data_IF_675087342216
#
_entry.id   IF_675087342216
#
_cell.length_a   1.000
_cell.length_b   1.000
_cell.length_c   1.000
_cell.angle_alpha   90.00
_cell.angle_beta   90.00
_cell.angle_gamma   90.00
#
_symmetry.space_group_name_H-M   'P 1'
#
loop_
_entity.id
_entity.type
_entity.pdbx_description
1 polymer ?
#
# COMPACT_ATOMS: atom_id res chain seq x y z
N UNK A 1 27.76 27.31 34.40
CA UNK A 1 29.05 26.55 33.24
C UNK A 1 27.82 26.31 32.06
N UNK A 2 27.56 27.30 31.30
CA UNK A 2 27.64 28.18 30.07
C UNK A 2 28.71 27.39 29.38
N UNK A 3 28.58 28.03 27.78
CA UNK A 3 28.80 27.59 26.16
C UNK A 3 28.86 25.74 26.03
N UNK A 4 28.80 25.29 24.81
CA UNK A 4 28.93 26.63 23.48
C UNK A 4 27.89 25.11 22.58
N UNK A 5 27.18 26.81 21.78
CA UNK A 5 26.74 26.51 20.57
C UNK A 5 27.52 26.01 19.06
N UNK A 6 27.27 24.93 18.89
CA UNK A 6 28.42 25.04 17.38
C UNK A 6 28.02 23.77 16.24
N UNK A 7 27.45 24.90 14.90
CA UNK A 7 27.56 24.69 13.54
C UNK A 7 27.03 23.40 12.87
N UNK A 8 25.86 23.56 12.45
CA UNK A 8 25.20 22.83 11.18
C UNK A 8 26.98 23.20 10.06
N UNK A 9 27.04 21.93 9.60
CA UNK A 9 28.08 22.29 8.19
C UNK A 9 27.43 21.37 7.26
N UNK A 10 26.77 21.94 6.40
CA UNK A 10 26.30 21.62 4.96
C UNK A 10 27.84 21.36 4.31
N UNK A 11 28.13 20.09 3.92
CA UNK A 11 29.06 20.13 2.58
C UNK A 11 28.61 20.08 0.87
N UNK A 12 29.26 21.17 0.46
CA UNK A 12 28.63 21.38 -0.81
C UNK A 12 30.14 21.26 -2.10
N UNK A 13 30.68 20.69 -2.20
CA UNK A 13 32.15 21.01 -3.28
C UNK A 13 32.00 19.23 -4.29
N UNK A 14 32.18 18.95 -5.28
CA UNK A 14 32.00 19.74 -6.35
C UNK A 14 32.87 18.83 -7.37
N UNK A 15 32.43 18.14 -8.05
CA UNK A 15 32.76 17.95 -9.80
C UNK A 15 32.14 17.80 -11.21
N UNK A 16 32.07 18.30 -12.43
CA UNK A 16 32.75 19.53 -13.13
C UNK A 16 32.44 19.44 -14.35
N UNK A 17 32.45 20.12 -15.32
CA UNK A 17 32.53 21.84 -14.94
C UNK A 17 32.40 22.09 -16.55
N UNK A 18 32.70 23.41 -16.45
CA UNK A 18 33.42 24.34 -17.94
C UNK A 18 32.01 24.74 -18.85
N UNK A 19 31.70 25.93 -19.10
CA UNK A 19 32.45 27.45 -18.97
C UNK A 19 31.14 28.25 -19.07
N UNK A 20 31.58 30.01 -18.97
CA UNK A 20 32.14 30.40 -19.05
C UNK A 20 31.11 31.82 -18.80
N UNK A 21 32.36 32.58 -17.83
CA UNK A 21 31.50 34.03 -17.26
C UNK A 21 31.36 35.23 -17.89
N UNK A 22 30.34 35.51 -17.26
CA UNK A 22 30.54 37.51 -16.58
C UNK A 22 28.94 38.13 -16.11
N UNK A 23 29.35 38.89 -15.37
CA UNK A 23 28.63 39.88 -14.79
C UNK A 23 28.35 41.44 -14.85
N UNK A 24 27.76 42.59 -14.39
CA UNK A 24 26.50 42.08 -13.73
C UNK A 24 25.72 43.36 -13.99
N UNK A 25 23.92 43.14 -13.59
CA UNK A 25 23.21 44.02 -12.87
C UNK A 25 23.16 46.05 -13.19
N UNK A 26 22.41 46.64 -12.92
CA UNK A 26 21.01 46.22 -12.61
C UNK A 26 19.86 47.05 -13.56
N UNK A 27 18.54 47.33 -13.22
CA UNK A 27 17.64 48.07 -13.35
C UNK A 27 16.47 48.81 -14.32
N UNK A 28 15.09 48.78 -13.87
CA UNK A 28 13.78 49.27 -14.46
C UNK A 28 13.28 49.63 -15.40
N UNK A 29 11.84 49.36 -15.93
CA UNK A 29 11.30 50.49 -16.46
C UNK A 29 11.06 50.92 -17.57
N UNK A 30 9.60 50.84 -18.23
CA UNK A 30 9.96 51.89 -19.41
C UNK A 30 8.69 50.78 -20.22
N UNK A 31 7.40 51.17 -20.78
CA UNK A 31 6.40 50.99 -21.83
C UNK A 31 6.71 50.89 -22.96
N UNK A 32 6.06 50.01 -23.61
CA UNK A 32 5.91 49.70 -24.94
C UNK A 32 6.22 50.55 -26.18
N UNK A 33 6.63 49.50 -27.05
CA UNK A 33 6.48 50.28 -28.78
C UNK A 33 6.73 48.73 -29.39
N UNK A 34 5.61 48.90 -30.21
CA UNK A 34 5.78 47.57 -31.79
C UNK A 34 6.64 47.72 -32.48
N UNK A 35 7.60 46.98 -33.11
CA UNK A 35 7.30 46.43 -34.38
C UNK A 35 8.10 45.19 -34.37
N UNK A 36 7.82 45.03 -35.84
CA UNK A 36 7.46 43.43 -36.30
C UNK A 36 8.99 42.58 -36.68
N UNK A 37 8.82 41.10 -36.03
CA UNK A 37 9.89 40.25 -36.24
C UNK A 37 10.05 39.04 -35.28
N UNK A 38 10.48 37.57 -35.78
CA UNK A 38 10.61 36.57 -35.61
C UNK A 38 9.19 35.86 -34.74
N UNK A 39 8.82 34.84 -35.08
CA UNK A 39 7.51 34.12 -34.62
C UNK A 39 8.28 33.62 -33.12
N UNK A 40 8.34 34.15 -32.42
CA UNK A 40 8.64 33.59 -31.05
C UNK A 40 8.03 31.84 -31.02
N UNK A 41 9.18 31.39 -30.76
CA UNK A 41 8.78 29.95 -30.48
C UNK A 41 7.95 29.94 -28.68
N UNK A 42 7.19 29.21 -28.75
CA UNK A 42 5.92 28.97 -27.40
C UNK A 42 7.29 28.13 -26.73
N UNK A 43 8.04 28.98 -26.10
CA UNK A 43 8.50 28.15 -24.42
C UNK A 43 7.27 27.97 -23.67
N UNK A 44 6.83 26.90 -24.29
CA UNK A 44 5.65 26.40 -23.47
C UNK A 44 7.27 25.67 -22.77
N UNK A 45 7.24 25.63 -21.08
CA UNK A 45 8.00 24.91 -20.58
C UNK A 45 7.60 23.95 -20.48
N UNK A 46 8.15 22.93 -21.53
CA UNK A 46 7.75 20.87 -20.82
C UNK A 46 8.65 20.95 -19.54
N UNK A 47 8.32 20.65 -18.37
CA UNK A 47 7.76 20.38 -17.68
C UNK A 47 8.67 18.58 -17.53
N UNK A 48 9.88 18.90 -18.47
CA UNK A 48 11.02 17.36 -18.73
C UNK A 48 11.14 16.60 -16.89
N UNK A 49 10.05 16.64 -16.76
CA UNK A 49 10.38 15.06 -15.77
C UNK A 49 11.47 14.40 -15.81
N UNK A 50 12.65 14.66 -14.25
CA UNK A 50 13.62 13.79 -14.87
C UNK A 50 13.11 12.53 -14.56
N UNK A 51 13.98 11.44 -15.88
CA UNK A 51 13.64 10.17 -15.82
C UNK A 51 14.05 9.16 -14.01
N UNK A 52 13.01 8.50 -13.57
CA UNK A 52 13.49 7.89 -12.57
C UNK A 52 14.84 6.60 -12.91
N UNK A 53 15.71 7.01 -11.89
CA UNK A 53 17.23 6.77 -11.66
C UNK A 53 17.42 6.03 -10.86
N UNK A 54 16.52 6.74 -9.11
CA UNK A 54 16.18 5.60 -8.11
C UNK A 54 16.27 6.85 -6.75
N UNK A 55 15.69 5.85 -5.74
CA UNK A 55 14.87 6.36 -4.85
C UNK A 55 15.77 5.64 -3.45
N UNK A 56 16.32 6.60 -2.95
CA UNK A 56 16.93 6.66 -1.58
C UNK A 56 16.40 6.71 0.29
N UNK A 57 16.30 6.12 0.78
CA UNK A 57 15.36 5.83 2.47
C UNK A 57 16.11 5.49 3.48
N UNK A 58 15.86 5.86 4.45
CA UNK A 58 15.90 4.95 5.69
C UNK A 58 15.24 3.38 5.93
N UNK A 59 16.02 2.72 6.70
CA UNK A 59 15.23 1.71 7.08
C UNK A 59 15.73 0.65 7.82
N UNK A 60 14.89 0.58 9.14
CA UNK A 60 15.10 -0.39 10.32
C UNK A 60 15.07 -1.92 9.84
N UNK A 61 16.19 -2.57 9.85
CA UNK A 61 16.86 -3.90 9.66
C UNK A 61 16.43 -4.76 10.77
N UNK A 62 16.93 -5.92 11.15
CA UNK A 62 16.93 -7.17 12.32
C UNK A 62 18.01 -6.70 13.46
N UNK A 63 19.02 -5.96 13.14
CA UNK A 63 20.01 -4.99 14.05
C UNK A 63 20.18 -3.50 14.05
N UNK A 64 19.93 -3.39 13.19
CA UNK A 64 20.43 -1.68 12.80
C UNK A 64 19.42 -1.09 12.09
N UNK A 65 20.11 0.26 11.77
CA UNK A 65 19.11 0.88 10.41
C UNK A 65 20.28 0.86 9.34
N UNK A 66 19.75 0.41 8.40
CA UNK A 66 20.55 0.96 6.78
C UNK A 66 19.99 2.32 5.96
N UNK A 67 20.44 2.90 5.39
CA UNK A 67 20.43 3.78 4.31
C UNK A 67 20.14 2.70 2.85
N UNK A 68 18.92 2.43 2.26
CA UNK A 68 18.75 1.52 1.14
C UNK A 68 18.58 2.80 -0.20
N UNK A 69 19.10 2.29 -1.40
CA UNK A 69 18.98 2.89 -2.23
C UNK A 69 18.33 2.07 -3.56
N UNK A 70 17.10 1.78 -3.95
CA UNK A 70 16.73 1.20 -5.00
C UNK A 70 16.52 2.00 -6.24
N UNK A 71 16.97 0.92 -7.64
CA UNK A 71 16.92 1.35 -9.08
C UNK A 71 16.21 0.31 -9.69
N UNK A 72 16.31 0.43 -11.16
CA UNK A 72 16.36 -0.04 -12.19
C UNK A 72 17.48 -1.13 -12.32
N UNK A 73 17.18 -2.58 -12.08
CA UNK A 73 18.74 -3.89 -12.33
C UNK A 73 18.88 -3.44 -14.13
N UNK A 74 20.16 -4.40 -14.03
CA UNK A 74 20.68 -4.23 -15.27
C UNK A 74 19.40 -4.96 -16.68
N UNK A 75 18.75 -5.48 -16.10
CA UNK A 75 17.75 -5.84 -16.86
C UNK A 75 16.22 -5.31 -16.72
N UNK A 76 15.42 -4.71 -17.51
CA UNK A 76 14.33 -4.49 -17.47
C UNK A 76 13.04 -4.96 -16.57
N UNK A 77 13.34 -6.35 -15.95
CA UNK A 77 12.51 -7.36 -15.13
C UNK A 77 13.51 -7.03 -13.82
N UNK A 78 14.07 -6.24 -13.56
CA UNK A 78 15.24 -6.30 -12.50
C UNK A 78 14.67 -5.16 -11.56
N UNK A 79 14.90 -5.02 -10.27
CA UNK A 79 15.14 -4.11 -9.20
C UNK A 79 15.85 -4.25 -8.41
N UNK A 80 17.44 -3.02 -8.78
CA UNK A 80 18.67 -3.33 -7.81
C UNK A 80 18.40 -2.42 -6.67
N UNK A 81 19.04 -3.17 -5.26
CA UNK A 81 19.17 -2.98 -3.49
C UNK A 81 20.97 -2.64 -3.80
N UNK A 82 21.33 -1.22 -3.10
CA UNK A 82 22.42 -0.84 -2.64
C UNK A 82 22.03 -0.71 -0.89
N UNK A 83 22.46 -1.44 -0.16
CA UNK A 83 22.09 -1.39 1.30
C UNK A 83 23.53 -0.79 2.04
N UNK A 84 23.15 0.41 2.48
CA UNK A 84 24.32 0.63 3.13
C UNK A 84 24.26 0.79 4.62
N UNK A 85 24.98 -0.02 5.75
CA UNK A 85 25.33 0.53 6.98
C UNK A 85 25.96 1.15 7.36
N UNK A 86 26.03 1.19 9.13
CA UNK A 86 26.31 2.19 10.15
C UNK A 86 27.58 2.51 9.80
N UNK A 87 28.36 1.83 9.28
CA UNK A 87 29.94 1.89 9.15
C UNK A 87 30.49 1.98 7.93
N UNK A 88 29.23 2.59 6.61
CA UNK A 88 29.18 3.02 5.35
C UNK A 88 30.03 2.42 4.42
N UNK A 89 29.54 0.35 5.10
CA UNK A 89 29.72 -0.91 4.54
C UNK A 89 28.64 -1.04 3.06
N UNK A 90 28.72 -1.50 2.15
CA UNK A 90 27.69 -1.26 1.24
C UNK A 90 27.87 -2.91 0.37
N UNK A 91 26.47 -3.05 0.22
CA UNK A 91 26.11 -4.65 -0.28
C UNK A 91 24.86 -4.32 -1.51
N UNK A 92 24.68 -4.75 -2.49
CA UNK A 92 24.43 -4.87 -3.60
C UNK A 92 23.63 -6.06 -3.56
N UNK A 93 22.28 -6.34 -4.10
CA UNK A 93 21.15 -7.17 -3.89
C UNK A 93 20.54 -7.20 -5.69
N UNK A 94 20.03 -7.89 -5.79
CA UNK A 94 18.99 -7.60 -6.82
C UNK A 94 17.50 -8.83 -6.76
N UNK A 95 16.73 -8.17 -7.28
CA UNK A 95 15.70 -8.64 -6.80
C UNK A 95 14.55 -8.84 -8.59
N UNK A 96 14.45 -10.10 -9.20
CA UNK A 96 14.00 -10.66 -10.53
C UNK A 96 12.77 -10.25 -10.17
N UNK A 97 11.82 -10.37 -11.33
CA UNK A 97 10.18 -10.40 -11.51
C UNK A 97 10.42 -11.53 -11.26
N UNK A 98 8.20 -12.22 -10.54
CA UNK A 98 7.88 -13.17 -11.02
C UNK A 98 7.56 -13.13 -12.67
N UNK A 99 7.63 -14.91 -13.46
CA UNK A 99 7.82 -14.83 -14.75
C UNK A 99 6.33 -14.43 -15.21
N UNK A 100 6.10 -13.98 -16.39
CA UNK A 100 4.88 -12.86 -16.20
C UNK A 100 4.71 -11.57 -15.74
N UNK A 101 5.13 -11.08 -15.27
CA UNK A 101 5.12 -9.33 -14.69
C UNK A 101 6.86 -9.22 -15.02
N UNK A 102 6.61 -7.81 -14.47
CA UNK A 102 7.78 -6.55 -14.63
C UNK A 102 7.23 -5.90 -13.42
N UNK A 103 8.09 -5.36 -12.95
CA UNK A 103 8.42 -4.40 -11.73
C UNK A 103 8.00 -3.20 -12.17
N UNK A 104 7.16 -2.76 -11.61
CA UNK A 104 6.26 -1.31 -11.16
C UNK A 104 6.95 0.24 -10.75
N UNK A 105 8.00 0.18 -11.19
CA UNK A 105 8.97 1.19 -11.50
C UNK A 105 8.56 2.78 -11.68
N UNK A 106 8.30 3.70 -11.04
CA UNK A 106 8.21 5.22 -11.61
C UNK A 106 8.83 5.46 -13.00
N UNK A 107 8.18 6.14 -13.84
CA UNK A 107 8.89 7.06 -15.16
C UNK A 107 9.56 8.07 -14.33
N UNK A 108 9.45 8.80 -13.50
CA UNK A 108 9.38 9.94 -13.29
C UNK A 108 9.97 9.96 -11.78
N UNK A 109 11.23 10.44 -11.76
CA UNK A 109 11.87 11.04 -10.48
C UNK A 109 11.42 11.81 -9.26
N UNK A 110 10.33 12.92 -9.56
CA UNK A 110 9.18 13.08 -8.87
C UNK A 110 8.50 12.15 -7.91
N UNK A 111 8.06 10.62 -8.85
CA UNK A 111 7.85 9.53 -7.93
C UNK A 111 8.58 8.60 -7.48
N UNK A 112 9.65 8.88 -7.42
CA UNK A 112 10.81 7.92 -7.08
C UNK A 112 9.94 7.04 -5.54
N UNK A 113 9.57 7.76 -4.67
CA UNK A 113 9.12 6.95 -3.50
C UNK A 113 7.96 6.25 -3.75
N UNK A 114 7.35 5.56 -5.25
CA UNK A 114 6.10 4.64 -5.28
C UNK A 114 6.78 3.49 -5.96
N UNK A 115 8.70 3.46 -6.38
CA UNK A 115 9.26 1.90 -6.44
C UNK A 115 8.93 0.92 -5.62
N UNK A 116 8.91 1.42 -4.52
CA UNK A 116 8.94 0.66 -2.92
C UNK A 116 7.76 1.48 -2.27
N UNK A 117 7.00 0.76 -1.51
CA UNK A 117 6.35 0.51 -0.60
C UNK A 117 6.97 0.35 0.89
N UNK A 118 7.43 1.13 1.53
CA UNK A 118 8.00 0.70 3.29
C UNK A 118 6.61 0.79 3.97
N UNK A 119 6.65 -0.49 5.08
CA UNK A 119 5.62 -1.32 6.16
C UNK A 119 6.92 -1.23 7.15
N UNK A 120 6.35 -0.20 8.35
CA UNK A 120 7.21 0.22 9.17
C UNK A 120 6.21 0.50 10.31
N UNK A 121 6.43 0.22 11.61
CA UNK A 121 5.70 -0.14 12.81
C UNK A 121 5.33 1.33 13.22
N UNK A 122 4.10 1.50 13.43
CA UNK A 122 3.41 3.06 13.35
C UNK A 122 2.29 3.24 14.68
N UNK A 123 2.25 2.18 15.68
CA UNK A 123 1.31 1.29 16.61
C UNK A 123 2.16 1.64 17.57
N UNK A 124 3.16 2.22 17.55
CA UNK A 124 3.79 2.38 18.85
C UNK A 124 5.76 2.40 18.78
N UNK A 125 5.84 2.26 20.05
CA UNK A 125 7.42 2.30 20.25
C UNK A 125 7.98 0.71 20.07
N UNK A 126 7.26 -0.15 19.93
CA UNK A 126 8.06 -1.53 19.32
C UNK A 126 8.51 -1.76 18.65
N UNK A 127 10.18 -2.32 18.30
CA UNK A 127 11.17 -2.70 17.39
C UNK A 127 10.46 -3.68 16.72
N UNK A 128 10.18 -3.43 15.78
CA UNK A 128 9.91 -4.34 14.47
C UNK A 128 10.42 -3.89 13.84
N UNK A 129 11.05 -4.86 12.85
CA UNK A 129 11.67 -4.40 11.40
C UNK A 129 11.27 -3.91 10.52
N UNK A 130 11.33 -2.69 9.45
CA UNK A 130 10.71 -2.73 8.67
C UNK A 130 10.64 -3.27 7.22
N UNK A 131 9.53 -3.41 6.43
CA UNK A 131 9.53 -4.14 5.15
C UNK A 131 9.29 -3.60 4.14
N UNK A 132 10.09 -3.76 3.12
CA UNK A 132 10.02 -3.75 1.98
C UNK A 132 9.15 -4.14 0.79
N UNK A 133 8.01 -3.53 0.41
CA UNK A 133 7.06 -4.00 -0.20
C UNK A 133 7.38 -4.22 -1.84
N UNK A 134 7.75 -4.68 -2.66
CA UNK A 134 7.79 -4.18 -4.25
C UNK A 134 6.65 -5.34 -5.15
N UNK A 135 5.95 -3.96 -5.89
CA UNK A 135 4.76 -4.69 -6.76
C UNK A 135 5.16 -4.78 -8.36
N UNK A 136 4.51 -5.67 -8.50
CA UNK A 136 4.89 -6.44 -10.27
C UNK A 136 3.81 -5.99 -11.02
N UNK A 137 3.54 -5.86 -12.06
CA UNK A 137 2.44 -5.69 -13.13
C UNK A 137 2.53 -6.80 -13.56
N UNK A 138 1.26 -7.43 -14.69
CA UNK A 138 1.61 -8.53 -15.43
C UNK A 138 1.96 -8.02 -16.65
N UNK A 139 2.15 -8.67 -17.42
CA UNK A 139 3.07 -8.19 -18.49
C UNK A 139 1.99 -9.34 -19.35
N UNK A 140 1.18 -10.10 -19.88
CA UNK A 140 0.10 -10.44 -19.93
C UNK A 140 -0.70 -9.04 -20.95
N UNK A 141 -1.48 -9.32 -22.06
CA UNK A 141 -1.71 -8.19 -22.45
C UNK A 141 -3.46 -8.50 -22.99
N UNK A 142 -4.51 -8.74 -22.63
CA UNK A 142 -5.36 -9.38 -22.28
C UNK A 142 -5.96 -9.52 -20.76
N UNK A 143 -7.33 -10.72 -21.15
CA UNK A 143 -8.00 -11.51 -19.82
C UNK A 143 -7.69 -12.21 -19.55
N UNK A 144 -6.77 -12.65 -20.10
CA UNK A 144 -5.83 -14.52 -19.81
C UNK A 144 -4.99 -14.30 -18.85
N UNK A 145 -4.58 -13.25 -17.71
CA UNK A 145 -4.03 -13.44 -16.53
C UNK A 145 -4.41 -13.24 -15.10
N UNK A 146 -5.26 -13.37 -14.40
CA UNK A 146 -6.57 -13.28 -13.16
C UNK A 146 -5.53 -12.20 -12.41
N UNK A 147 -4.34 -12.16 -12.29
CA UNK A 147 -3.56 -11.63 -11.56
C UNK A 147 -3.05 -10.10 -12.22
N UNK A 148 -4.02 -8.56 -11.75
CA UNK A 148 -3.29 -7.52 -12.59
C UNK A 148 -1.81 -7.05 -12.53
N UNK A 149 -1.50 -7.30 -10.70
CA UNK A 149 -0.33 -6.83 -10.29
C UNK A 149 -0.19 -7.83 -9.15
N UNK A 150 1.05 -8.44 -8.73
CA UNK A 150 1.67 -9.43 -7.64
C UNK A 150 2.43 -8.28 -6.89
N UNK A 151 2.79 -8.96 -5.25
CA UNK A 151 3.90 -7.95 -4.35
C UNK A 151 4.70 -9.08 -4.22
N UNK A 152 5.81 -8.75 -3.58
CA UNK A 152 6.66 -9.85 -3.03
C UNK A 152 7.08 -8.61 -2.06
N UNK A 153 7.53 -9.36 -0.96
CA UNK A 153 8.42 -8.71 0.47
C UNK A 153 9.42 -9.24 0.81
N UNK A 154 10.46 -7.62 1.63
CA UNK A 154 11.80 -8.40 2.03
C UNK A 154 11.70 -7.07 3.19
N UNK A 155 12.67 -8.14 3.79
CA UNK A 155 13.54 -7.39 4.87
C UNK A 155 14.71 -7.66 5.00
N UNK A 156 15.65 -6.58 5.92
CA UNK A 156 17.04 -7.19 5.99
C UNK A 156 17.67 -7.62 7.58
N UNK A 157 18.08 -8.80 7.58
CA UNK A 157 18.94 -9.64 8.50
C UNK A 157 19.43 -8.94 9.82
N UNK A 158 20.29 -9.70 10.62
CA UNK A 158 21.40 -9.70 11.65
C UNK A 158 22.62 -9.34 10.92
N UNK A 159 22.67 -10.44 9.96
CA UNK A 159 24.07 -9.85 9.07
C UNK A 159 24.25 -9.12 7.92
N UNK A 160 23.00 -8.28 8.29
CA UNK A 160 22.87 -6.91 6.98
C UNK A 160 22.52 -7.82 5.53
N UNK A 161 22.17 -8.80 5.70
CA UNK A 161 21.29 -9.59 4.03
C UNK A 161 19.85 -9.60 3.99
N UNK A 162 19.95 -8.99 2.23
CA UNK A 162 18.03 -9.02 2.04
C UNK A 162 17.42 -10.52 2.20
N UNK A 163 16.48 -10.60 2.82
CA UNK A 163 15.63 -11.45 2.90
C UNK A 163 14.51 -11.41 2.56
N UNK A 164 14.02 -12.41 1.41
CA UNK A 164 12.18 -12.47 1.02
C UNK A 164 11.40 -12.86 2.25
N UNK A 165 9.88 -12.37 2.37
CA UNK A 165 8.80 -12.59 3.84
C UNK A 165 7.93 -13.41 2.35
N UNK A 166 8.17 -14.50 3.12
CA UNK A 166 6.82 -15.79 1.70
C UNK A 166 5.95 -15.40 2.99
N UNK A 167 4.48 -15.69 2.68
CA UNK A 167 3.20 -15.96 3.46
C UNK A 167 2.92 -17.44 3.69
N UNK A 168 2.82 -17.61 4.67
CA UNK A 168 2.48 -19.05 4.59
C UNK A 168 0.68 -18.80 5.10
N UNK A 169 0.04 -19.39 4.42
CA UNK A 169 -1.82 -19.83 4.56
C UNK A 169 -1.58 -20.73 5.17
N UNK A 170 -2.86 -22.09 5.89
CA UNK A 170 -3.02 -22.81 6.32
C UNK A 170 -4.91 -22.94 5.97
N UNK A 171 -4.70 -24.24 4.94
CA UNK A 171 -5.49 -23.92 4.12
C UNK A 171 -5.44 -25.83 3.92
N UNK A 172 -7.26 -26.72 3.75
CA UNK A 172 -7.49 -27.51 3.64
C UNK A 172 -7.13 -27.72 2.01
N UNK A 173 -5.96 -28.07 1.20
CA UNK A 173 -5.84 -28.34 0.05
C UNK A 173 -6.49 -29.79 -0.39
N UNK A 174 -6.64 -30.78 0.06
CA UNK A 174 -7.07 -31.98 -0.40
C UNK A 174 -8.57 -32.18 0.14
N UNK A 175 -9.11 -32.03 0.98
CA UNK A 175 -10.37 -31.90 0.93
C UNK A 175 -10.11 -33.38 2.30
N UNK A 176 -9.10 -34.09 3.32
CA UNK A 176 -9.10 -34.22 3.92
C UNK A 176 -9.58 -33.62 5.42
N UNK A 177 -9.73 -32.45 5.93
CA UNK A 177 -10.30 -31.79 6.81
C UNK A 177 -8.88 -31.31 7.74
N UNK A 178 -7.84 -31.61 7.43
CA UNK A 178 -6.64 -31.06 8.22
C UNK A 178 -5.82 -29.95 7.45
N UNK A 179 -5.89 -28.54 7.84
CA UNK A 179 -5.35 -27.73 6.99
C UNK A 179 -3.64 -27.62 6.86
N UNK A 180 -3.14 -27.86 5.38
CA UNK A 180 -1.60 -27.74 5.79
C UNK A 180 -1.16 -26.38 5.34
N UNK A 181 0.30 -25.88 5.52
CA UNK A 181 1.08 -24.84 5.49
C UNK A 181 1.34 -25.09 4.25
N UNK A 182 0.29 -24.30 3.34
CA UNK A 182 1.23 -23.44 2.16
C UNK A 182 1.48 -22.20 1.94
N UNK A 183 2.92 -22.34 1.34
CA UNK A 183 3.86 -21.06 1.35
C UNK A 183 3.61 -20.57 0.01
N UNK A 184 3.37 -19.46 -0.12
CA UNK A 184 3.14 -18.38 -1.29
C UNK A 184 4.60 -17.33 -1.38
N UNK A 185 4.80 -17.55 -2.80
CA UNK A 185 6.09 -16.89 -3.10
C UNK A 185 5.75 -15.63 -3.49
N UNK A 186 4.48 -15.23 -3.89
CA UNK A 186 4.08 -13.97 -4.11
C UNK A 186 2.72 -13.65 -3.70
N UNK A 187 2.17 -12.74 -3.28
CA UNK A 187 0.82 -12.31 -2.98
C UNK A 187 0.37 -11.55 -4.12
N UNK A 188 -1.14 -11.29 -4.23
CA UNK A 188 -2.17 -10.60 -4.62
C UNK A 188 -1.83 -9.04 -4.61
N UNK A 189 -2.32 -7.83 -5.28
CA UNK A 189 -1.77 -6.83 -4.30
C UNK A 189 -2.72 -5.94 -3.22
N UNK A 190 -2.14 -7.06 -2.36
CA UNK A 190 -2.65 -6.86 -0.84
C UNK A 190 -2.27 -5.47 -0.38
N UNK A 191 -3.09 -4.87 0.60
CA UNK A 191 -2.76 -3.87 1.69
C UNK A 191 -3.01 -4.18 3.15
N UNK A 192 -1.67 -4.24 3.35
CA UNK A 192 -1.71 -4.35 4.38
C UNK A 192 -1.67 -3.54 5.17
N UNK A 193 -2.55 -3.12 6.53
CA UNK A 193 -2.82 -2.42 7.18
C UNK A 193 -2.24 -2.83 8.78
N UNK A 194 -1.81 -1.86 9.68
CA UNK A 194 -1.34 -2.51 10.97
C UNK A 194 -2.53 -2.32 12.40
N UNK A 195 -2.50 -3.79 13.33
CA UNK A 195 -3.11 -3.75 13.83
C UNK A 195 -2.57 -3.84 15.15
N UNK A 196 -1.37 -4.78 14.91
CA UNK A 196 -0.74 -5.07 16.21
C UNK A 196 0.91 -4.43 15.43
N UNK A 197 2.12 -4.18 16.20
CA UNK A 197 2.82 -3.70 15.80
C UNK A 197 3.96 -4.92 15.04
N UNK A 198 3.22 -6.14 15.08
CA UNK A 198 3.94 -7.65 14.30
C UNK A 198 2.67 -7.99 13.40
N UNK A 199 1.81 -7.33 13.19
CA UNK A 199 0.62 -7.99 13.19
C UNK A 199 -0.54 -7.04 12.06
N UNK A 200 -0.49 -7.42 10.70
CA UNK A 200 -1.73 -7.05 10.32
C UNK A 200 -3.43 -7.24 9.70
N UNK A 201 -4.26 -6.79 9.81
CA UNK A 201 -5.28 -7.01 9.14
C UNK A 201 -4.91 -7.05 7.50
N UNK A 202 -5.24 -7.77 6.79
CA UNK A 202 -5.45 -8.09 5.27
C UNK A 202 -6.43 -8.23 4.53
N UNK A 203 -7.66 -8.97 5.21
CA UNK A 203 -8.66 -9.08 4.66
C UNK A 203 -10.09 -8.84 5.33
N UNK A 204 -11.12 -8.30 5.36
CA UNK A 204 -12.48 -8.37 6.64
C UNK A 204 -13.49 -9.08 5.15
N UNK A 205 -14.16 -9.88 5.38
CA UNK A 205 -15.07 -11.06 4.70
C UNK A 205 -16.39 -10.14 5.91
N UNK A 206 -17.46 -10.06 5.10
CA UNK A 206 -18.80 -9.87 6.18
C UNK A 206 -19.93 -10.38 5.35
N UNK A 207 -20.28 -11.39 6.08
CA UNK A 207 -22.10 -12.23 5.48
C UNK A 207 -22.81 -11.18 5.98
N UNK A 208 -23.83 -11.00 4.96
CA UNK A 208 -25.14 -10.80 4.61
C UNK A 208 -26.41 -11.41 4.60
N UNK A 209 -25.61 -12.76 4.24
CA UNK A 209 -26.98 -13.44 3.30
C UNK A 209 -27.96 -13.78 4.43
N UNK A 210 -27.41 -14.20 5.81
CA UNK A 210 -28.40 -13.99 7.18
C UNK A 210 -28.14 -13.19 8.02
N UNK A 211 -28.81 -12.10 8.04
CA UNK A 211 -28.94 -10.88 9.42
C UNK A 211 -29.29 -11.22 10.76
N UNK A 212 -30.26 -12.20 11.03
CA UNK A 212 -31.00 -13.06 11.88
C UNK A 212 -31.31 -14.26 12.25
N UNK A 213 -31.41 -14.83 13.09
CA UNK A 213 -31.57 -16.01 13.42
C UNK A 213 -32.92 -16.71 12.95
N UNK A 214 -33.35 -18.15 13.18
CA UNK A 214 -34.44 -18.51 12.81
C UNK A 214 -35.39 -17.97 13.57
N UNK A 215 -35.14 -17.69 14.68
CA UNK A 215 -36.10 -17.17 16.05
C UNK A 215 -36.24 -15.35 15.88
N UNK A 216 -35.73 -14.99 14.70
CA UNK A 216 -35.68 -13.72 14.50
C UNK A 216 -35.03 -12.70 14.95
N UNK A 217 -34.02 -12.94 16.02
CA UNK A 217 -33.06 -12.04 16.76
C UNK A 217 -31.85 -11.47 15.76
N UNK A 218 -30.86 -10.72 15.89
CA UNK A 218 -29.68 -10.42 15.30
C UNK A 218 -28.68 -11.17 15.63
N UNK A 219 -27.94 -12.20 13.89
CA UNK A 219 -27.30 -12.63 14.24
C UNK A 219 -25.70 -11.89 14.97
N UNK A 220 -24.95 -12.39 15.96
CA UNK A 220 -24.02 -11.48 16.49
C UNK A 220 -22.99 -11.45 16.04
N UNK A 221 -21.90 -10.90 15.63
CA UNK A 221 -20.66 -10.07 15.15
C UNK A 221 -20.44 -11.18 15.01
N UNK A 222 -20.03 -11.82 15.67
CA UNK A 222 -18.78 -13.49 15.11
C UNK A 222 -19.23 -14.28 14.26
N UNK A 223 -20.16 -14.58 13.72
CA UNK A 223 -20.95 -15.15 13.21
C UNK A 223 -21.04 -14.81 12.03
N UNK A 224 -20.95 -12.94 11.74
CA UNK A 224 -21.34 -12.02 10.53
C UNK A 224 -20.25 -12.24 9.54
N UNK A 225 -18.97 -11.61 10.62
CA UNK A 225 -17.28 -11.12 10.09
C UNK A 225 -17.05 -12.26 10.23
N UNK A 226 -15.09 -12.13 9.48
CA UNK A 226 -14.11 -12.71 9.51
C UNK A 226 -12.88 -11.45 9.30
N UNK A 227 -12.09 -11.85 9.86
CA UNK A 227 -11.18 -10.67 9.82
C UNK A 227 -9.98 -11.82 9.92
N UNK A 228 -9.19 -11.86 8.93
CA UNK A 228 -7.69 -12.55 8.60
C UNK A 228 -6.89 -11.70 8.80
N UNK A 229 -5.66 -12.12 9.70
CA UNK A 229 -4.33 -11.44 9.70
C UNK A 229 -3.03 -12.21 9.25
N UNK A 230 -1.98 -11.23 9.23
CA UNK A 230 -0.64 -11.93 8.88
C UNK A 230 -0.09 -11.31 9.78
N UNK A 231 0.57 -12.44 10.52
CA UNK A 231 1.77 -12.20 11.64
C UNK A 231 3.07 -12.31 10.98
N UNK A 232 4.00 -11.23 11.37
CA UNK A 232 5.12 -11.39 10.70
C UNK A 232 6.19 -11.75 12.17
N UNK A 233 6.41 -12.80 11.74
CA UNK A 233 7.98 -13.43 11.98
C UNK A 233 9.35 -12.70 11.90
N UNK A 234 9.39 -11.76 12.38
CA UNK A 234 10.91 -11.07 11.93
C UNK A 234 12.16 -12.37 12.35
N UNK A 235 12.34 -12.74 13.18
CA UNK A 235 13.28 -13.98 13.19
C UNK A 235 13.20 -14.95 12.13
N UNK A 236 12.31 -15.53 11.70
CA UNK A 236 12.20 -16.13 10.61
C UNK A 236 11.80 -15.68 9.37
N UNK A 237 12.01 -14.85 8.67
CA UNK A 237 10.90 -13.47 7.90
C UNK A 237 9.98 -14.37 6.89
N UNK A 238 8.82 -14.21 7.73
CA UNK A 238 7.34 -15.23 7.12
C UNK A 238 6.33 -14.19 7.77
N UNK A 239 5.45 -14.03 6.89
CA UNK A 239 3.79 -13.75 7.38
C UNK A 239 3.09 -14.93 7.30
N UNK A 240 2.69 -14.93 9.06
CA UNK A 240 1.68 -16.23 8.80
C UNK A 240 0.62 -16.16 8.95
N UNK A 241 -0.02 -16.38 8.38
CA UNK A 241 -1.86 -15.89 8.09
C UNK A 241 -2.91 -16.87 9.19
N UNK A 242 -3.59 -16.27 9.45
CA UNK A 242 -4.71 -16.89 10.95
C UNK A 242 -5.70 -16.07 10.55
N UNK A 243 -7.11 -16.04 11.77
CA UNK A 243 -8.03 -15.71 11.92
C UNK A 243 -8.46 -14.94 13.23
N UNK A 244 -9.00 -13.57 13.15
CA UNK A 244 -8.92 -12.87 14.61
C UNK A 244 -9.96 -13.54 15.09
N UNK A 245 -10.25 -13.55 16.75
CA UNK A 245 -11.55 -14.43 17.37
C UNK A 245 -11.67 -12.69 17.57
N UNK A 246 -13.44 -12.65 16.94
CA UNK A 246 -14.16 -11.21 17.41
C UNK A 246 -15.30 -11.84 18.44
N UNK A 247 -14.98 -11.01 19.34
CA UNK A 247 -15.26 -11.06 20.70
C UNK A 247 -15.00 -9.48 21.34
N UNK A 248 -16.67 -9.27 21.98
CA UNK A 248 -16.33 -7.52 22.48
C UNK A 248 -15.05 -7.60 24.04
N UNK A 249 -14.74 -8.78 24.56
CA UNK A 249 -13.63 -8.35 25.28
C UNK A 249 -12.45 -8.08 24.95
N UNK A 250 -12.45 -8.14 23.33
CA UNK A 250 -11.09 -7.47 22.40
C UNK A 250 -11.94 -6.19 21.57
N UNK A 251 -11.48 -5.50 22.20
CA UNK A 251 -11.83 -4.33 21.30
C UNK A 251 -11.61 -3.97 20.29
N UNK A 252 -10.47 -3.95 20.01
CA UNK A 252 -9.58 -3.75 18.87
C UNK A 252 -10.09 -4.73 17.22
N UNK A 253 -10.48 -5.78 17.15
CA UNK A 253 -11.12 -6.83 16.34
C UNK A 253 -12.57 -7.16 15.86
N UNK A 254 -13.02 -6.40 17.66
CA UNK A 254 -14.48 -6.01 17.62
C UNK A 254 -14.92 -4.90 17.36
N UNK A 255 -14.10 -3.71 16.88
CA UNK A 255 -13.89 -2.79 16.34
C UNK A 255 -13.91 -2.65 15.11
N UNK A 256 -13.20 -3.15 14.56
CA UNK A 256 -13.23 -3.48 13.17
C UNK A 256 -14.12 -4.06 12.65
N UNK A 257 -14.99 -5.25 13.04
CA UNK A 257 -16.08 -5.96 12.60
C UNK A 257 -17.25 -5.12 12.64
N UNK A 258 -17.42 -4.22 13.77
CA UNK A 258 -18.24 -3.18 13.53
C UNK A 258 -18.17 -2.52 12.61
N UNK A 259 -17.13 -1.62 12.39
CA UNK A 259 -16.63 -1.01 11.30
C UNK A 259 -17.25 -1.55 9.72
N UNK A 260 -16.23 -2.64 10.16
CA UNK A 260 -17.00 -3.43 8.49
C UNK A 260 -18.31 -3.56 7.82
N UNK A 261 -18.99 -4.36 9.06
CA UNK A 261 -20.67 -4.29 9.50
C UNK A 261 -21.63 -3.26 8.80
N UNK A 262 -20.94 -2.23 9.14
CA UNK A 262 -21.51 -0.80 9.55
C UNK A 262 -21.02 0.12 7.60
N UNK A 263 -19.83 -0.40 7.65
CA UNK A 263 -19.19 0.21 6.00
C UNK A 263 -20.15 -0.78 4.94
N UNK A 264 -20.32 -1.96 5.21
CA UNK A 264 -21.40 -2.70 4.08
C UNK A 264 -22.54 -2.51 4.33
N UNK A 265 -22.75 -1.94 5.04
CA UNK A 265 -24.92 -1.53 5.26
C UNK A 265 -24.56 0.48 4.88
N UNK A 266 -23.83 0.21 4.73
CA UNK A 266 -23.50 2.44 3.81
C UNK A 266 -22.97 1.99 2.62
N UNK A 267 -22.51 1.17 1.88
CA UNK A 267 -22.29 0.61 0.51
C UNK A 267 -23.76 0.18 -0.38
N UNK A 268 -24.53 -0.15 0.69
CA UNK A 268 -25.97 -0.44 0.39
C UNK A 268 -26.52 0.93 -0.04
N UNK A 269 -26.86 1.96 0.67
CA UNK A 269 -26.80 3.22 0.54
C UNK A 269 -26.38 3.95 -0.21
N UNK A 270 -25.03 3.59 -0.91
CA UNK A 270 -24.42 4.90 -1.69
C UNK A 270 -24.04 4.34 -2.99
N UNK A 271 -24.39 2.93 -2.96
CA UNK A 271 -24.14 2.11 -4.50
C UNK A 271 -25.19 1.87 -4.94
N UNK A 272 -26.17 1.78 -4.36
CA UNK A 272 -27.68 1.30 -4.63
C UNK A 272 -28.57 3.20 -5.17
N UNK A 273 -29.02 3.54 -6.28
CA UNK A 273 -29.72 4.87 -6.53
C UNK A 273 -30.83 4.27 -6.65
N UNK A 274 -31.80 4.79 -4.93
CA UNK A 274 -32.92 4.10 -4.87
C UNK A 274 -33.50 5.74 -5.61
N UNK A 275 -34.24 5.56 -6.68
CA UNK A 275 -35.22 6.63 -7.54
C UNK A 275 -36.34 6.63 -6.54
N UNK A 276 -36.24 7.70 -5.76
CA UNK A 276 -37.03 8.62 -5.08
C UNK A 276 -38.26 8.76 -5.81
N UNK A 277 -38.32 9.46 -7.00
CA UNK A 277 -39.34 9.73 -7.63
C UNK A 277 -40.23 8.63 -8.06
N UNK A 278 -39.88 7.65 -7.88
CA UNK A 278 -40.95 6.54 -8.21
C UNK A 278 -41.78 5.78 -7.44
N UNK A 279 -41.89 6.80 -6.78
CA UNK A 279 -43.19 7.05 -5.45
C UNK A 279 -44.40 5.86 -5.84
N UNK A 280 -44.94 6.04 -7.17
CA UNK A 280 -45.98 5.61 -7.70
C UNK A 280 -46.41 3.89 -7.37
N UNK A 281 -45.11 3.72 -7.88
CA UNK A 281 -44.98 2.20 -7.66
C UNK A 281 -44.49 1.32 -6.25
N UNK A 282 -44.38 2.14 -5.48
CA UNK A 282 -43.99 1.35 -3.97
C UNK A 282 -45.00 1.55 -3.60
N UNK A 283 -45.62 0.21 -3.72
CA UNK A 283 -47.17 0.46 -2.78
C UNK A 283 -46.72 -0.53 -1.40
N UNK A 284 -47.91 0.46 -0.99
CA UNK A 284 -47.90 0.31 1.00
C UNK A 284 -48.44 -1.32 1.08
N UNK A 285 -47.03 -2.19 1.56
CA UNK A 285 -47.58 -3.65 2.20
C UNK A 285 -48.97 -3.38 3.49
N UNK A 286 -50.13 -3.30 3.21
CA UNK A 286 -50.85 -2.82 4.68
C UNK A 286 -50.27 -4.04 5.86
N UNK A 287 -50.30 -3.05 7.16
CA UNK A 287 -50.40 -4.04 8.26
C UNK A 287 -51.65 -4.99 8.34
N UNK A 288 -51.64 -6.04 9.22
CA UNK A 288 -52.17 -7.19 8.91
C UNK A 288 -53.23 -6.63 9.89
N UNK A 289 -53.36 -5.66 10.56
CA UNK A 289 -54.02 -5.10 11.59
C UNK A 289 -55.38 -4.43 11.50
N UNK A 290 -55.20 -3.57 10.47
CA UNK A 290 -56.59 -3.00 10.24
C UNK A 290 -57.75 -4.16 9.80
N UNK A 291 -58.55 -4.62 10.95
CA UNK A 291 -59.79 -5.38 9.95
C UNK A 291 -60.57 -4.67 9.82
N UNK A 292 -60.93 -3.87 8.68
CA UNK A 292 -61.52 -2.65 8.13
C UNK A 292 -61.75 -2.24 6.68
N UNK A 293 -63.34 -2.71 6.03
CA UNK A 293 -63.83 -2.14 4.82
C UNK A 293 -62.77 -2.45 3.65
N UNK A 294 -63.57 -3.44 2.63
CA UNK A 294 -63.81 -4.31 1.56
C UNK A 294 -62.96 -3.63 0.33
N UNK A 295 -62.63 -4.17 -0.54
CA UNK A 295 -62.47 -3.87 -2.09
C UNK A 295 -63.21 -3.19 -2.41
N UNK A 296 -62.66 -2.47 -3.77
CA UNK A 296 -63.13 -2.32 -5.42
C UNK A 296 -62.84 -1.59 -6.56
N UNK A 297 -62.03 -2.30 -6.98
CA UNK A 297 -61.48 -1.75 -8.29
C UNK A 297 -60.46 -0.50 -8.21
#
# INVERSE_FOLDING_TARGET
MKRLLKYIIISAVLFSGCTKAEEPLPAESGNVSKESGITAVSESAEESSEPFSGYTFEFKGTAENYIVTVSQGEHPDEIALCVEDNTYSTKSFVITAPTGFAPKLPYEQSRAYSAVKLISNDIDDTYIPDIMQFTFNSTAVGADNPLPAVSRMFTIDRDGGLREINMITREDTDGDGEPEETVHEYLDRTQLYHSEPDKFIYEITVDESSLYDDEGNPRPMESRVKIKTLKFEHNVPRLVADYEEINENNPLYFGYACWAAANSAAQYFTMTPFNISDWENNIEIPRSDNSGVSDYY
#
